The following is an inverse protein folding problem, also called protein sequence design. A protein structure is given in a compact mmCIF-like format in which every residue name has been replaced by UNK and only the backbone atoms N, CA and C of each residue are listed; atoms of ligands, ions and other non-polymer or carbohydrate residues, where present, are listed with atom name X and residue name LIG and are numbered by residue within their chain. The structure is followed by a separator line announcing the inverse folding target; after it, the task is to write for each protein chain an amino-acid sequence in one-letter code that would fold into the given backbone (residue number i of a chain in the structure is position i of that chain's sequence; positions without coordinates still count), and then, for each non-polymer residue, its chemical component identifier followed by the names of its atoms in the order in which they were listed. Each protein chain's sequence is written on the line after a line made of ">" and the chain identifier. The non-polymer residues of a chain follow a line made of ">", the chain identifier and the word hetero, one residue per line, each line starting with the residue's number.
data_IF_386888990568
#
_entry.id   IF_386888990568
#
_cell.length_a   1.000
_cell.length_b   1.000
_cell.length_c   1.000
_cell.angle_alpha   90.00
_cell.angle_beta   90.00
_cell.angle_gamma   90.00
#
_symmetry.space_group_name_H-M   'P 1'
#
loop_
_entity.id
_entity.type
_entity.pdbx_description
1 polymer ?
#
# COMPACT_ATOMS: atom_id res chain seq x y z
N UNK A 1 15.63 2.56 16.76
CA UNK A 1 14.11 2.41 17.76
C UNK A 1 14.14 4.13 16.91
N UNK A 2 12.71 4.00 16.42
CA UNK A 2 11.67 4.41 15.26
C UNK A 2 11.52 6.65 16.08
N UNK A 3 11.55 7.34 15.65
CA UNK A 3 11.30 8.87 16.35
C UNK A 3 9.59 8.66 16.81
N UNK A 4 8.83 7.71 16.23
CA UNK A 4 7.51 7.89 17.21
C UNK A 4 7.25 7.18 18.18
N UNK A 5 8.09 6.45 18.61
CA UNK A 5 8.53 5.63 19.56
C UNK A 5 9.23 7.03 20.55
N UNK A 6 10.22 7.13 20.51
CA UNK A 6 10.64 8.44 20.99
C UNK A 6 10.16 9.66 21.64
N UNK A 7 9.11 9.98 20.42
CA UNK A 7 8.04 11.24 21.12
C UNK A 7 6.89 10.87 22.23
N UNK A 8 6.66 9.63 22.06
CA UNK A 8 5.63 8.47 22.88
C UNK A 8 6.18 8.73 24.57
N UNK A 9 7.94 8.17 24.60
CA UNK A 9 8.14 8.35 25.55
C UNK A 9 8.39 9.36 26.22
N UNK A 10 9.10 10.38 25.32
CA UNK A 10 9.17 12.14 26.13
C UNK A 10 7.82 12.41 26.54
N UNK A 11 6.75 12.45 25.70
CA UNK A 11 5.53 12.79 26.28
C UNK A 11 4.99 12.14 27.04
N UNK A 12 5.23 10.78 27.50
CA UNK A 12 4.91 10.22 29.08
C UNK A 12 5.58 10.60 30.06
N UNK A 13 6.65 11.13 29.64
CA UNK A 13 7.26 11.40 31.00
C UNK A 13 7.21 12.95 31.54
N UNK A 14 7.19 13.92 30.09
CA UNK A 14 6.50 15.39 30.50
C UNK A 14 5.24 15.30 31.12
N UNK A 15 4.43 14.30 30.74
CA UNK A 15 3.02 14.36 31.51
C UNK A 15 2.87 13.53 32.80
N UNK A 16 3.91 12.95 33.85
CA UNK A 16 4.20 12.10 34.72
C UNK A 16 4.79 12.86 35.40
N UNK A 17 5.72 14.18 34.69
CA UNK A 17 6.02 15.30 36.02
C UNK A 17 5.26 16.27 36.03
N UNK A 18 4.47 16.13 35.28
CA UNK A 18 3.45 17.59 35.41
C UNK A 18 2.33 16.84 36.54
N UNK A 19 1.59 15.54 36.43
CA UNK A 19 0.72 15.20 37.07
C UNK A 19 1.66 14.46 38.77
N UNK A 20 3.03 14.27 38.72
CA UNK A 20 3.33 14.09 39.92
C UNK A 20 3.98 15.19 41.19
N UNK A 21 3.77 16.19 40.52
CA UNK A 21 3.67 17.57 41.12
C UNK A 21 4.42 17.53 42.05
N UNK A 22 5.69 17.27 42.94
CA UNK A 22 6.57 17.25 43.41
C UNK A 22 6.49 17.15 44.52
N UNK A 23 7.48 16.38 45.18
CA UNK A 23 8.16 16.55 46.46
C UNK A 23 8.77 14.55 47.20
N UNK A 24 9.23 14.67 47.04
CA UNK A 24 10.85 13.87 47.29
C UNK A 24 10.88 14.57 48.62
N UNK A 25 10.84 14.25 49.88
CA UNK A 25 11.69 14.45 50.65
C UNK A 25 13.28 13.63 50.94
N UNK A 26 14.08 14.29 50.45
CA UNK A 26 15.55 13.89 50.73
C UNK A 26 15.86 14.77 51.45
N UNK A 27 15.95 14.55 53.22
CA UNK A 27 16.07 15.33 53.95
C UNK A 27 17.46 16.35 53.92
N UNK A 28 17.70 16.48 53.01
CA UNK A 28 19.36 17.57 52.71
C UNK A 28 18.78 19.04 51.30
N UNK A 29 17.81 17.88 50.50
CA UNK A 29 17.83 19.56 49.59
C UNK A 29 16.58 20.23 49.33
N UNK A 30 16.47 21.55 49.48
CA UNK A 30 15.15 22.70 49.64
C UNK A 30 15.48 22.90 48.06
N UNK A 31 14.35 22.10 47.59
CA UNK A 31 13.64 22.59 46.32
C UNK A 31 13.33 23.57 46.83
N UNK A 32 13.58 24.81 45.69
CA UNK A 32 12.75 26.38 45.90
C UNK A 32 11.23 25.96 45.05
N UNK A 33 10.34 26.65 45.90
CA UNK A 33 8.37 26.69 45.37
C UNK A 33 8.98 26.98 43.56
N UNK A 34 8.58 25.74 43.03
CA UNK A 34 8.32 26.04 41.69
C UNK A 34 7.32 27.23 41.39
N UNK A 35 7.33 28.25 41.63
CA UNK A 35 6.12 29.10 41.03
C UNK A 35 4.79 28.44 40.68
N UNK A 36 3.56 28.77 41.03
CA UNK A 36 2.04 28.07 40.54
C UNK A 36 2.32 28.17 38.83
N UNK A 37 2.74 29.24 38.37
CA UNK A 37 2.52 29.74 36.61
C UNK A 37 3.55 28.97 36.10
N UNK A 38 4.51 28.44 36.36
CA UNK A 38 5.50 27.60 36.06
C UNK A 38 4.85 26.36 35.56
N UNK A 39 4.22 25.86 36.78
CA UNK A 39 3.73 24.69 36.64
C UNK A 39 2.12 24.43 35.64
N UNK A 40 1.35 26.35 35.64
CA UNK A 40 0.51 26.07 34.69
C UNK A 40 0.76 26.12 33.04
N UNK A 41 2.18 26.84 32.60
CA UNK A 41 2.60 26.97 31.93
C UNK A 41 3.09 25.40 31.14
N UNK A 42 3.93 24.98 32.11
CA UNK A 42 4.40 23.31 31.67
C UNK A 42 2.87 22.51 31.74
N UNK A 43 2.14 22.49 32.09
CA UNK A 43 1.15 22.04 32.01
C UNK A 43 0.31 21.71 30.24
N UNK A 44 -0.34 23.37 30.38
CA UNK A 44 -0.45 23.70 28.85
C UNK A 44 0.17 23.48 27.89
N UNK A 45 1.38 23.59 27.98
CA UNK A 45 2.89 23.26 27.05
C UNK A 45 2.78 21.80 26.83
N UNK A 46 2.97 20.71 27.99
CA UNK A 46 2.39 19.98 27.56
C UNK A 46 1.14 19.05 26.64
N UNK A 47 -0.01 19.84 27.55
CA UNK A 47 -1.81 19.15 27.03
C UNK A 47 -1.82 19.89 24.87
N UNK A 48 -1.25 20.92 24.68
CA UNK A 48 -0.59 21.33 23.23
C UNK A 48 0.05 20.37 22.75
N UNK A 49 1.72 19.94 23.15
CA UNK A 49 2.08 18.54 22.51
C UNK A 49 1.02 17.36 21.93
N UNK A 50 0.35 16.88 23.38
CA UNK A 50 -0.35 16.04 23.22
C UNK A 50 -1.77 15.64 22.37
N UNK A 51 -2.29 16.84 22.50
CA UNK A 51 -3.50 17.62 21.53
C UNK A 51 -2.88 17.08 19.55
N UNK A 52 -1.67 18.22 19.95
CA UNK A 52 -1.10 18.17 18.33
C UNK A 52 -0.20 16.58 17.87
N UNK A 53 0.01 15.58 18.69
CA UNK A 53 0.40 14.44 18.52
C UNK A 53 -0.59 13.34 18.18
N UNK A 54 -2.04 13.65 18.90
CA UNK A 54 -2.91 12.96 18.21
C UNK A 54 -4.39 13.32 17.20
N UNK A 55 -3.52 14.63 16.53
CA UNK A 55 -4.76 16.05 15.92
C UNK A 55 -3.63 15.81 14.69
N UNK A 56 -2.30 15.40 14.53
CA UNK A 56 -1.58 15.23 13.30
C UNK A 56 -1.78 13.83 13.07
N UNK A 57 -2.48 13.78 11.92
CA UNK A 57 -3.36 12.79 11.02
C UNK A 57 -1.82 12.25 10.54
N UNK A 58 -1.15 11.58 10.85
CA UNK A 58 -0.16 10.97 10.25
C UNK A 58 0.03 11.42 8.63
N UNK A 59 0.46 12.45 8.45
CA UNK A 59 0.86 12.86 7.26
C UNK A 59 1.54 11.52 6.45
N UNK A 60 1.26 10.82 5.46
CA UNK A 60 1.14 9.23 4.76
C UNK A 60 2.84 9.99 4.63
N UNK A 61 3.63 9.50 5.44
CA UNK A 61 5.22 9.01 5.01
C UNK A 61 5.31 8.34 3.91
N UNK A 62 4.81 9.04 2.91
CA UNK A 62 4.93 8.22 1.47
C UNK A 62 6.71 8.45 1.69
N UNK A 63 7.37 7.56 2.09
CA UNK A 63 8.81 7.32 1.35
C UNK A 63 8.50 5.92 0.90
N UNK A 64 7.63 5.68 -0.27
CA UNK A 64 8.04 4.83 -0.87
C UNK A 64 9.26 4.97 -1.86
N UNK A 65 10.07 3.88 -1.83
CA UNK A 65 11.24 4.07 -2.19
C UNK A 65 10.92 4.04 -3.41
N UNK A 66 12.07 5.27 -4.12
CA UNK A 66 11.65 5.53 -5.10
C UNK A 66 11.07 4.70 -6.67
N UNK A 67 10.09 4.19 -7.17
CA UNK A 67 9.70 3.69 -8.08
C UNK A 67 10.10 4.23 -8.87
N UNK A 68 10.94 4.19 -9.84
CA UNK A 68 11.75 4.48 -10.83
C UNK A 68 10.80 5.38 -11.69
N UNK A 69 10.21 6.49 -11.68
CA UNK A 69 9.28 7.02 -12.46
C UNK A 69 9.43 6.68 -13.91
N UNK A 70 8.46 5.71 -14.71
CA UNK A 70 8.53 5.40 -15.85
C UNK A 70 8.41 6.71 -16.39
N UNK A 71 9.40 6.51 -17.51
CA UNK A 71 9.74 7.79 -18.49
C UNK A 71 8.28 8.51 -19.07
N UNK A 72 8.17 9.48 -18.70
CA UNK A 72 6.87 10.02 -19.04
C UNK A 72 7.30 10.78 -20.73
N UNK A 73 7.33 9.42 -21.55
CA UNK A 73 7.73 9.92 -22.78
C UNK A 73 7.67 8.43 -23.47
N UNK A 74 6.98 7.38 -23.55
CA UNK A 74 6.44 6.51 -24.65
C UNK A 74 5.03 6.55 -25.31
N UNK A 75 4.85 7.08 -26.27
CA UNK A 75 3.36 7.51 -26.48
C UNK A 75 2.83 6.15 -26.19
N UNK A 76 1.58 6.05 -25.64
CA UNK A 76 0.83 4.94 -25.26
C UNK A 76 -0.03 5.75 -26.73
N UNK A 77 0.21 4.75 -27.68
CA UNK A 77 -0.81 3.84 -28.47
C UNK A 77 -1.25 3.37 -27.56
N UNK A 78 -2.68 3.38 -27.59
CA UNK A 78 -3.89 3.04 -26.71
C UNK A 78 -3.59 1.54 -27.40
N UNK A 79 -2.93 0.38 -26.58
CA UNK A 79 -2.95 -0.70 -26.68
C UNK A 79 -4.44 -1.19 -26.90
N UNK A 80 -5.51 -1.40 -27.69
CA UNK A 80 -6.81 -1.62 -27.55
C UNK A 80 -6.89 -3.08 -27.61
N UNK A 81 -7.81 -3.38 -26.66
CA UNK A 81 -8.32 -5.26 -26.53
C UNK A 81 -9.26 -5.33 -27.23
N UNK A 82 -9.21 -6.62 -27.83
CA UNK A 82 -10.36 -7.28 -28.33
C UNK A 82 -11.51 -7.71 -27.77
N UNK A 83 -12.44 -7.61 -27.75
CA UNK A 83 -13.48 -8.29 -26.58
C UNK A 83 -13.23 -9.38 -26.57
N UNK A 84 -13.82 -9.49 -25.37
CA UNK A 84 -13.52 -10.92 -24.25
C UNK A 84 -13.95 -12.13 -24.78
N UNK A 85 -13.46 -13.10 -25.25
CA UNK A 85 -14.21 -14.49 -25.80
C UNK A 85 -14.26 -15.31 -24.21
N UNK A 86 -15.04 -15.18 -23.87
CA UNK A 86 -15.85 -16.08 -22.87
C UNK A 86 -15.75 -17.50 -23.54
N UNK A 87 -15.88 -18.20 -22.27
CA UNK A 87 -15.35 -20.03 -22.77
C UNK A 87 -14.69 -20.22 -24.03
N UNK A 88 -13.03 -19.27 -23.51
CA UNK A 88 -12.63 -19.69 -24.79
C UNK A 88 -11.29 -20.11 -24.11
N UNK A 89 -9.99 -20.22 -24.29
CA UNK A 89 -8.81 -20.61 -23.69
C UNK A 89 -7.54 -20.54 -25.16
N UNK A 90 -7.06 -19.61 -25.26
CA UNK A 90 -6.30 -20.00 -25.90
C UNK A 90 -4.79 -20.16 -25.44
N UNK A 91 -4.33 -21.70 -25.37
CA UNK A 91 -3.68 -22.69 -24.88
C UNK A 91 -2.12 -22.30 -25.68
N UNK A 92 -1.24 -21.99 -24.83
CA UNK A 92 0.21 -22.07 -25.38
C UNK A 92 0.65 -20.47 -25.09
N UNK A 93 1.95 -20.28 -25.59
CA UNK A 93 2.75 -18.65 -25.69
C UNK A 93 2.72 -18.18 -24.59
N UNK A 94 2.63 -19.11 -23.22
CA UNK A 94 2.34 -18.35 -22.28
C UNK A 94 3.62 -17.95 -21.85
N UNK A 95 4.52 -16.67 -20.73
CA UNK A 95 5.64 -16.77 -20.53
C UNK A 95 5.77 -15.97 -19.39
N UNK A 96 4.65 -15.76 -18.32
CA UNK A 96 4.09 -15.19 -17.50
C UNK A 96 3.06 -15.63 -16.73
N UNK A 97 2.42 -16.04 -15.68
CA UNK A 97 1.41 -16.02 -15.13
C UNK A 97 1.23 -15.63 -13.34
N UNK A 98 0.32 -15.20 -12.70
CA UNK A 98 -0.07 -14.63 -11.81
C UNK A 98 -1.15 -14.89 -10.78
N UNK A 99 -1.44 -15.31 -9.67
CA UNK A 99 -3.20 -14.87 -8.72
C UNK A 99 -3.56 -14.11 -8.85
N UNK A 100 -4.93 -13.77 -9.44
CA UNK A 100 -5.84 -12.40 -9.10
C UNK A 100 -6.53 -12.99 -8.24
N UNK A 101 -6.21 -11.79 -7.03
CA UNK A 101 -6.49 -12.09 -5.37
C UNK A 101 -8.40 -11.73 -5.89
N UNK A 102 -8.48 -10.50 -6.90
CA UNK A 102 -9.98 -10.20 -6.31
C UNK A 102 -11.11 -10.83 -7.67
N UNK A 103 -10.46 -11.86 -8.05
CA UNK A 103 -11.50 -13.07 -9.31
C UNK A 103 -12.05 -11.58 -10.41
N UNK A 104 -10.71 -10.72 -11.01
CA UNK A 104 -11.18 -9.81 -11.74
C UNK A 104 -10.70 -9.71 -12.95
N UNK A 105 -11.29 -10.07 -14.01
CA UNK A 105 -10.88 -10.14 -15.30
C UNK A 105 -9.77 -8.84 -15.90
N UNK A 106 -10.05 -7.92 -14.86
CA UNK A 106 -9.58 -6.80 -15.79
C UNK A 106 -8.11 -6.83 -15.31
N UNK A 107 -8.02 -7.38 -14.33
CA UNK A 107 -6.67 -7.50 -13.75
C UNK A 107 -5.52 -8.07 -15.04
N UNK A 108 -6.38 -9.32 -15.56
CA UNK A 108 -5.26 -10.12 -16.56
C UNK A 108 -5.28 -8.99 -18.19
N UNK A 109 -6.84 -8.58 -18.12
CA UNK A 109 -6.25 -7.50 -19.50
C UNK A 109 -5.57 -6.00 -18.94
N UNK A 110 -5.47 -5.29 -17.75
CA UNK A 110 -4.60 -4.14 -17.56
C UNK A 110 -3.24 -4.57 -18.10
N UNK A 111 -2.39 -6.06 -17.00
CA UNK A 111 -1.35 -5.95 -17.04
C UNK A 111 -1.22 -6.42 -18.49
N UNK A 112 -1.34 -7.30 -19.11
CA UNK A 112 -1.02 -7.24 -20.95
C UNK A 112 -1.47 -5.90 -21.48
N UNK A 113 -2.01 -4.94 -21.48
CA UNK A 113 -2.12 -3.66 -21.69
C UNK A 113 -0.93 -2.95 -21.55
N UNK A 114 -0.39 -2.99 -19.84
CA UNK A 114 0.46 -2.35 -19.87
C UNK A 114 1.97 -2.81 -19.74
N UNK A 115 2.01 -4.02 -20.74
CA UNK A 115 3.30 -4.99 -21.01
C UNK A 115 3.74 -5.11 -22.67
N UNK A 116 4.93 -4.60 -23.59
CA UNK A 116 4.58 -4.77 -24.76
C UNK A 116 4.91 -6.05 -25.11
N UNK A 117 5.79 -7.14 -24.61
CA UNK A 117 5.29 -8.20 -24.65
C UNK A 117 4.43 -9.26 -24.93
N UNK A 118 3.57 -8.54 -24.37
CA UNK A 118 2.44 -8.86 -23.84
C UNK A 118 1.04 -8.75 -25.36
N UNK A 119 0.40 -9.57 -26.11
CA UNK A 119 0.05 -9.63 -26.88
C UNK A 119 -1.42 -10.54 -26.97
N UNK A 120 -1.49 -11.41 -25.86
CA UNK A 120 -2.73 -12.09 -25.56
C UNK A 120 -2.53 -12.63 -24.15
N UNK A 121 -4.26 -12.73 -23.03
CA UNK A 121 -3.83 -13.53 -21.98
C UNK A 121 -4.97 -14.46 -21.86
N UNK A 122 -4.89 -15.18 -21.36
CA UNK A 122 -6.41 -15.97 -20.59
C UNK A 122 -6.19 -15.95 -19.32
N UNK A 123 -7.82 -15.87 -18.99
CA UNK A 123 -8.01 -15.88 -17.83
C UNK A 123 -8.54 -16.74 -17.02
N UNK A 124 -8.00 -17.66 -15.88
CA UNK A 124 -8.75 -19.32 -15.98
C UNK A 124 -9.69 -18.86 -14.47
N UNK A 125 -11.11 -19.29 -14.17
CA UNK A 125 -11.54 -19.20 -12.86
C UNK A 125 -10.91 -20.13 -11.99
N UNK A 126 -11.39 -19.55 -10.94
CA UNK A 126 -10.68 -20.16 -9.91
C UNK A 126 -11.02 -21.60 -9.59
N UNK A 127 -10.61 -22.20 -8.72
CA UNK A 127 -10.85 -24.18 -8.29
C UNK A 127 -10.26 -24.47 -9.38
N UNK A 128 -10.38 -24.20 -11.01
CA UNK A 128 -9.79 -25.03 -11.93
C UNK A 128 -8.57 -25.07 -12.09
N UNK A 129 -7.72 -24.43 -11.88
CA UNK A 129 -6.13 -24.04 -12.26
C UNK A 129 -5.19 -24.22 -10.98
N UNK A 130 -5.95 -23.19 -9.96
CA UNK A 130 -5.37 -22.72 -8.44
C UNK A 130 -6.86 -22.45 -7.59
N UNK A 131 -6.66 -22.47 -6.65
CA UNK A 131 -7.59 -21.99 -5.49
C UNK A 131 -8.23 -20.55 -6.17
N UNK A 132 -7.40 -19.86 -6.25
CA UNK A 132 -7.58 -18.41 -6.86
C UNK A 132 -7.65 -18.45 -8.17
N UNK A 133 -7.99 -17.52 -8.73
CA UNK A 133 -7.81 -17.52 -10.64
C UNK A 133 -6.63 -17.02 -10.86
N UNK A 134 -6.30 -17.31 -12.34
CA UNK A 134 -5.01 -17.40 -12.77
C UNK A 134 -5.02 -16.72 -14.15
N UNK A 135 -3.92 -15.49 -13.94
CA UNK A 135 -3.78 -15.13 -15.47
C UNK A 135 -2.49 -15.83 -16.08
N UNK A 136 -2.67 -15.94 -17.25
CA UNK A 136 -1.53 -16.16 -18.23
C UNK A 136 -1.52 -15.79 -19.35
N UNK A 137 -0.40 -14.93 -18.95
CA UNK A 137 0.01 -13.65 -20.40
C UNK A 137 0.76 -14.24 -21.28
N UNK A 138 0.82 -14.02 -23.03
CA UNK A 138 1.06 -14.73 -23.67
C UNK A 138 1.94 -13.24 -25.02
N UNK A 139 2.92 -14.27 -24.86
CA UNK A 139 3.76 -13.15 -26.25
C UNK A 139 3.11 -13.66 -27.78
N UNK A 140 2.85 -13.91 -28.29
CA UNK A 140 1.73 -14.85 -28.94
C UNK A 140 0.27 -14.69 -29.11
N UNK A 141 -0.42 -14.74 -30.15
CA UNK A 141 -1.87 -15.02 -29.75
C UNK A 141 -2.49 -16.68 -30.66
N UNK A 142 -2.10 -17.67 -29.77
CA UNK A 142 -2.63 -18.94 -30.04
C UNK A 142 -4.13 -18.94 -30.68
N UNK A 143 -4.23 -20.04 -31.35
CA UNK A 143 -5.19 -20.18 -31.68
C UNK A 143 -6.17 -21.20 -30.36
N UNK A 144 -7.81 -19.97 -30.70
CA UNK A 144 -8.80 -20.24 -29.55
C UNK A 144 -9.30 -21.12 -29.54
N UNK A 145 -9.53 -22.49 -28.44
CA UNK A 145 -10.47 -23.31 -28.18
C UNK A 145 -11.14 -23.31 -27.06
N UNK A 146 -12.54 -23.63 -27.10
CA UNK A 146 -13.47 -23.84 -26.29
C UNK A 146 -13.22 -25.09 -25.01
N UNK A 147 -13.31 -24.18 -24.06
CA UNK A 147 -13.11 -24.05 -22.91
C UNK A 147 -14.03 -23.33 -21.80
N UNK A 148 -14.79 -23.96 -20.89
CA UNK A 148 -15.80 -23.08 -20.35
C UNK A 148 -15.05 -22.53 -18.85
N UNK A 149 -13.82 -22.83 -18.71
CA UNK A 149 -12.98 -22.72 -17.18
C UNK A 149 -12.52 -21.32 -17.65
N UNK A 150 -12.17 -20.63 -19.18
CA UNK A 150 -11.87 -19.40 -19.41
C UNK A 150 -12.08 -18.53 -20.38
N UNK A 151 -11.45 -17.10 -19.81
CA UNK A 151 -12.11 -16.26 -20.53
C UNK A 151 -10.68 -15.59 -21.24
N UNK A 152 -10.61 -15.35 -22.29
CA UNK A 152 -9.39 -14.67 -23.30
C UNK A 152 -9.28 -13.30 -24.00
N UNK A 153 -8.38 -12.79 -24.37
CA UNK A 153 -8.26 -11.67 -24.74
C UNK A 153 -6.76 -11.33 -25.60
N UNK A 154 -6.73 -10.22 -26.37
CA UNK A 154 -5.81 -9.98 -27.07
C UNK A 154 -5.65 -8.60 -27.62
N UNK A 155 -4.46 -7.93 -27.91
CA UNK A 155 -3.89 -6.85 -28.21
C UNK A 155 -4.52 -6.56 -30.05
N UNK A 156 -5.71 -5.56 -30.23
CA UNK A 156 -5.57 -5.21 -31.61
C UNK A 156 -4.24 -3.89 -32.19
N UNK A 157 -3.95 -4.54 -33.01
CA UNK A 157 -2.88 -3.72 -33.90
C UNK A 157 -3.60 -2.49 -34.36
#
# INVERSE_FOLDING_TARGET
>A
MTLPTMSFIFGALLLAVGILGGGFEVKEVKVSNVTTTARILAGVVGAAFIVLGFWLPSLPTTSEPMRPTPPLAAASTTAKMSEREHDKNRFGGDYSSFDVATDRIEDCESKCKGEEQCVAWTYVKPGISRTNAVCWLKNVVPASSDNVCCVSGMKIR
#
